data_IF_728636124030
#
_entry.id   IF_728636124030
#
_cell.length_a   1.000
_cell.length_b   1.000
_cell.length_c   1.000
_cell.angle_alpha   90.00
_cell.angle_beta   90.00
_cell.angle_gamma   90.00
#
_symmetry.space_group_name_H-M   'P 1'
#
loop_
_entity.id
_entity.type
_entity.pdbx_description
1 polymer ?
#
# COMPACT_ATOMS: atom_id res chain seq x y z
N UNK A 1 5.20 -5.43 12.83
CA UNK A 1 4.31 -5.80 11.70
C UNK A 1 3.36 -4.56 11.66
N UNK A 2 2.66 -4.15 11.08
CA UNK A 2 1.62 -3.33 11.31
C UNK A 2 0.71 -3.64 9.67
N UNK A 3 -0.52 -3.67 9.99
CA UNK A 3 -1.08 -3.92 8.37
C UNK A 3 -2.37 -3.08 8.83
N UNK A 4 -3.17 -2.01 7.53
CA UNK A 4 -4.39 -1.42 8.06
C UNK A 4 -5.14 -1.69 6.24
N UNK A 5 -6.37 -2.13 6.66
CA UNK A 5 -7.03 -2.04 5.44
C UNK A 5 -7.72 -0.84 4.96
N UNK A 6 -7.82 -1.05 3.62
CA UNK A 6 -8.12 0.28 3.51
C UNK A 6 -8.58 0.11 2.01
N UNK A 7 -9.57 0.71 1.54
CA UNK A 7 -11.18 0.32 1.02
C UNK A 7 -11.30 -0.98 0.84
N UNK A 8 -11.65 -1.65 0.10
CA UNK A 8 -12.65 -3.18 0.17
C UNK A 8 -11.14 -4.15 0.29
N UNK A 9 -10.33 -3.76 -0.60
CA UNK A 9 -9.52 -4.91 -1.16
C UNK A 9 -8.14 -4.54 -0.80
N UNK A 10 -7.47 -3.73 -0.30
CA UNK A 10 -6.16 -3.12 -0.25
C UNK A 10 -5.61 -3.21 1.28
N UNK A 11 -4.73 -3.95 1.64
CA UNK A 11 -3.97 -3.51 2.71
C UNK A 11 -2.91 -3.18 2.93
N UNK A 12 -2.38 -2.33 3.95
CA UNK A 12 -0.82 -2.13 4.28
C UNK A 12 -0.33 -2.53 5.14
N UNK A 13 0.92 -3.13 4.65
CA UNK A 13 1.85 -3.55 5.77
C UNK A 13 3.28 -2.72 5.62
N UNK A 14 3.24 -2.46 6.99
CA UNK A 14 4.60 -2.20 7.16
C UNK A 14 5.39 -2.56 8.00
N UNK A 15 6.60 -2.69 7.53
CA UNK A 15 7.25 -3.83 8.50
C UNK A 15 9.22 -2.89 8.61
N UNK A 16 10.08 -3.60 9.28
CA UNK A 16 11.18 -2.82 9.15
C UNK A 16 12.19 -3.70 8.73
N UNK A 17 12.98 -2.41 8.31
CA UNK A 17 14.35 -2.90 7.27
C UNK A 17 15.40 -2.57 7.68
N UNK A 18 16.62 -3.03 7.15
CA UNK A 18 18.07 -2.57 7.98
C UNK A 18 17.71 -0.80 8.17
N UNK A 19 17.66 -0.33 6.86
CA UNK A 19 17.66 1.59 6.98
C UNK A 19 16.57 2.36 6.80
N UNK A 20 15.26 1.57 8.14
CA UNK A 20 13.96 2.39 7.37
C UNK A 20 13.15 1.31 7.83
N UNK A 21 11.77 1.38 7.08
CA UNK A 21 10.64 0.55 6.83
C UNK A 21 10.57 -0.08 5.28
N UNK A 22 9.90 -1.21 5.40
CA UNK A 22 9.06 -0.96 4.16
C UNK A 22 7.68 -1.68 4.01
N UNK A 23 7.29 -0.35 3.13
CA UNK A 23 5.42 -0.37 3.03
C UNK A 23 5.28 -1.91 2.00
N UNK A 24 3.87 -2.46 2.03
CA UNK A 24 4.14 -2.90 0.88
C UNK A 24 2.15 -2.68 0.97
N UNK A 25 1.83 -2.47 -0.17
CA UNK A 25 0.23 -3.06 -0.55
C UNK A 25 -0.24 -4.00 -1.01
N UNK A 26 -0.76 -4.86 -0.65
CA UNK A 26 -1.58 -6.37 -0.89
C UNK A 26 -2.90 -6.30 -1.67
N UNK A 27 -3.36 -6.91 -2.12
CA UNK A 27 -4.66 -7.72 -2.67
C UNK A 27 -4.76 -8.69 -2.61
N UNK A 28 -5.57 -9.79 -1.99
CA UNK A 28 -5.61 -11.11 -1.96
C UNK A 28 -4.51 -11.45 -1.75
N UNK A 29 -3.75 -11.12 -0.93
CA UNK A 29 -2.81 -11.99 -0.59
C UNK A 29 -1.41 -11.43 -1.72
N UNK A 30 -1.59 -11.06 -2.52
CA UNK A 30 -0.51 -10.60 -3.65
C UNK A 30 -0.01 -9.54 -3.70
N UNK A 31 1.38 -8.91 -3.82
CA UNK A 31 1.64 -7.85 -3.69
C UNK A 31 1.22 -7.21 -4.62
N UNK A 32 0.63 -5.84 -4.51
CA UNK A 32 0.82 -5.19 -5.61
C UNK A 32 1.36 -3.76 -5.90
N UNK A 33 1.91 -3.18 -4.97
CA UNK A 33 3.30 -2.17 -4.39
C UNK A 33 4.14 -2.35 -3.51
N UNK A 34 4.90 -2.14 -3.72
CA UNK A 34 6.15 -1.66 -2.31
C UNK A 34 7.39 -0.88 -2.52
N UNK A 35 7.42 -0.40 -1.29
CA UNK A 35 8.71 0.70 -1.43
C UNK A 35 9.40 0.73 -0.13
N UNK A 36 10.26 2.02 -0.39
CA UNK A 36 10.71 2.05 0.95
C UNK A 36 10.58 3.32 1.80
N UNK A 37 10.84 3.37 3.11
CA UNK A 37 10.73 4.84 3.85
C UNK A 37 11.54 4.61 4.93
N UNK A 38 11.55 5.89 5.43
CA UNK A 38 12.88 5.93 6.18
C UNK A 38 12.49 5.62 7.83
N UNK A 39 11.18 5.78 7.94
CA UNK A 39 10.05 5.02 9.29
C UNK A 39 9.32 4.93 8.87
N UNK A 40 8.22 4.52 9.93
CA UNK A 40 7.12 3.92 9.97
C UNK A 40 5.98 4.14 9.98
N UNK A 41 5.88 5.79 10.17
CA UNK A 41 5.19 6.87 10.43
C UNK A 41 4.89 7.00 8.54
N UNK A 42 5.98 7.18 8.00
CA UNK A 42 6.33 7.67 6.60
C UNK A 42 5.95 6.43 5.81
N UNK A 43 6.44 5.56 5.96
CA UNK A 43 5.70 4.54 5.70
C UNK A 43 4.49 4.37 5.55
N UNK A 44 3.97 4.08 6.44
CA UNK A 44 2.07 4.24 6.74
C UNK A 44 1.79 5.41 5.57
N UNK A 45 2.12 6.59 5.94
CA UNK A 45 1.44 7.46 5.26
C UNK A 45 1.24 7.31 3.23
N UNK A 46 2.86 6.58 3.19
CA UNK A 46 3.10 6.23 1.77
C UNK A 46 2.29 4.92 1.03
N UNK A 47 2.09 4.21 2.21
CA UNK A 47 1.29 3.04 1.72
C UNK A 47 -0.07 3.06 1.61
N UNK A 48 -0.77 4.38 2.43
CA UNK A 48 -2.41 4.59 2.03
C UNK A 48 -1.66 5.35 1.01
N UNK A 49 -1.38 6.18 0.77
CA UNK A 49 -1.33 7.05 -0.83
C UNK A 49 -1.48 6.32 -1.84
N UNK A 50 -0.21 4.90 -1.80
CA UNK A 50 -0.26 4.20 -2.68
C UNK A 50 -1.88 3.08 -3.17
N UNK A 51 -1.80 3.04 -1.92
CA UNK A 51 -3.54 2.13 -1.72
C UNK A 51 -4.69 3.03 -2.50
N UNK A 52 -4.74 4.14 -1.78
CA UNK A 52 -5.70 5.01 -2.90
C UNK A 52 -5.12 5.49 -4.63
N UNK A 53 -4.14 5.33 -4.77
CA UNK A 53 -3.50 5.54 -5.85
C UNK A 53 -4.21 3.94 -7.17
N UNK A 54 -3.96 2.95 -5.99
CA UNK A 54 -4.31 1.69 -6.85
C UNK A 54 -5.84 1.76 -6.94
N UNK A 55 -6.62 2.22 -6.08
CA UNK A 55 -7.92 2.27 -6.04
C UNK A 55 -8.58 2.94 -6.95
N UNK A 56 -7.87 4.10 -7.41
CA UNK A 56 -8.60 5.11 -8.77
C UNK A 56 -8.04 4.93 -9.70
N UNK A 57 -7.29 3.85 -10.11
CA UNK A 57 -6.72 3.17 -11.26
C UNK A 57 -8.02 2.57 -11.70
N UNK A 58 -7.80 1.63 -10.48
CA UNK A 58 -9.28 0.61 -10.89
C UNK A 58 -10.26 1.29 -11.36
N UNK A 59 -10.46 1.55 -10.76
CA UNK A 59 -11.86 2.47 -10.76
C UNK A 59 -12.05 2.94 -12.17
N UNK A 60 -11.20 3.58 -12.83
CA UNK A 60 -10.84 4.80 -13.85
C UNK A 60 -11.32 3.44 -14.74
N UNK A 61 -9.71 2.11 -14.87
CA UNK A 61 -9.94 1.30 -15.85
C UNK A 61 -11.11 0.77 -16.40
N UNK A 62 -12.39 0.16 -14.85
CA UNK A 62 -13.74 -0.14 -15.26
C UNK A 62 -14.31 0.75 -16.06
N UNK A 63 -14.02 2.28 -15.87
CA UNK A 63 -15.11 2.80 -16.48
C UNK A 63 -15.12 3.15 -17.78
N UNK A 64 -13.69 2.88 -17.78
CA UNK A 64 -13.06 2.85 -19.81
C UNK A 64 -13.52 1.92 -20.65
N UNK A 65 -14.94 1.37 -20.32
CA UNK A 65 -15.06 0.77 -21.80
C UNK A 65 -14.56 -0.46 -21.69
#
# INVERSE_FOLDING_TARGET
>A
MEATARGDDYAVVVEPAADGCIWRVTRAESVAMTGEAPNPETARHWGAFAACALEALERVGRRRF
#
